data_IF_172293366659
#
_entry.id   IF_172293366659
#
_cell.length_a   1.000
_cell.length_b   1.000
_cell.length_c   1.000
_cell.angle_alpha   90.00
_cell.angle_beta   90.00
_cell.angle_gamma   90.00
#
_symmetry.space_group_name_H-M   'P 1'
#
loop_
_entity.id
_entity.type
_entity.pdbx_description
1 polymer ?
#
# COMPACT_ATOMS: atom_id res chain seq x y z
N UNK A 1 50.79 -11.59 18.67
CA UNK A 1 49.90 -11.10 18.79
C UNK A 1 49.56 -10.45 18.54
N UNK A 2 48.99 -10.45 17.84
CA UNK A 2 48.33 -9.77 17.59
C UNK A 2 46.72 -10.20 17.30
N UNK A 3 45.63 -9.85 17.23
CA UNK A 3 44.77 -10.50 17.26
C UNK A 3 43.93 -9.78 16.89
N UNK A 4 43.16 -9.95 15.59
CA UNK A 4 43.16 -9.25 14.72
C UNK A 4 41.50 -9.25 15.42
N UNK A 5 41.44 -7.97 15.30
CA UNK A 5 39.96 -7.58 15.66
C UNK A 5 39.19 -7.70 14.95
N UNK A 6 38.36 -8.29 14.49
CA UNK A 6 37.52 -8.41 14.01
C UNK A 6 36.74 -7.84 14.12
N UNK A 7 36.36 -7.17 14.03
CA UNK A 7 34.92 -5.87 13.87
C UNK A 7 34.06 -6.97 13.06
N UNK A 8 33.10 -6.65 13.59
CA UNK A 8 32.09 -7.19 12.66
C UNK A 8 31.37 -6.25 12.51
N UNK A 9 31.36 -5.89 11.86
CA UNK A 9 30.47 -4.54 11.61
C UNK A 9 29.22 -5.20 11.21
N UNK A 10 28.57 -4.31 12.33
CA UNK A 10 27.54 -5.37 12.21
C UNK A 10 26.33 -4.76 11.45
N UNK A 11 25.78 -4.51 10.66
CA UNK A 11 25.87 -4.36 9.71
C UNK A 11 23.87 -4.20 9.80
N UNK A 12 23.78 -3.45 10.50
CA UNK A 12 22.07 -3.38 10.75
C UNK A 12 21.67 -2.72 9.41
N UNK A 13 20.66 -3.32 9.03
CA UNK A 13 20.26 -2.79 7.89
C UNK A 13 19.00 -2.45 8.14
N UNK A 14 18.49 -1.26 8.09
CA UNK A 14 17.57 -1.11 8.52
C UNK A 14 16.61 -1.29 7.49
N UNK A 15 15.87 -1.86 7.70
CA UNK A 15 15.21 -2.53 6.99
C UNK A 15 13.78 -1.47 6.55
N UNK A 16 13.44 -1.38 5.41
CA UNK A 16 12.74 -0.06 5.67
C UNK A 16 11.61 -0.99 5.81
N UNK A 17 11.03 -0.34 6.71
CA UNK A 17 9.76 -0.93 7.28
C UNK A 17 8.78 -0.88 6.84
N UNK A 18 7.75 -2.11 7.10
CA UNK A 18 6.53 -2.44 6.80
C UNK A 18 5.87 -1.34 6.98
N UNK A 19 6.10 0.08 7.48
CA UNK A 19 5.67 1.54 7.68
C UNK A 19 5.58 1.95 6.71
N UNK A 20 6.01 1.54 5.70
CA UNK A 20 6.32 2.09 4.51
C UNK A 20 5.12 2.19 3.69
N UNK A 21 4.09 1.11 3.77
CA UNK A 21 3.30 0.76 2.65
C UNK A 21 1.85 1.74 3.78
N UNK A 22 1.77 1.76 4.47
CA UNK A 22 1.18 2.96 5.19
C UNK A 22 1.31 4.19 5.11
N UNK A 23 2.72 4.56 5.19
CA UNK A 23 3.20 5.87 5.09
C UNK A 23 3.42 6.28 3.54
N UNK A 24 3.54 5.38 2.52
CA UNK A 24 3.12 5.52 1.20
C UNK A 24 1.81 5.86 1.05
N UNK A 25 0.98 5.10 1.57
CA UNK A 25 -0.67 5.60 1.32
C UNK A 25 -0.63 7.11 1.60
N UNK A 26 0.02 7.38 3.28
CA UNK A 26 -0.58 8.71 3.72
C UNK A 26 0.09 9.81 2.86
N UNK A 27 1.39 9.62 2.05
CA UNK A 27 2.52 10.48 1.07
C UNK A 27 1.51 10.48 0.07
N UNK A 28 0.67 9.51 -0.50
CA UNK A 28 0.10 9.60 -2.08
C UNK A 28 -1.12 10.31 -1.53
N UNK A 29 -1.54 10.52 -0.35
CA UNK A 29 -3.00 11.15 -0.16
C UNK A 29 -4.06 10.30 -0.44
N UNK A 30 -3.76 8.89 0.12
CA UNK A 30 -4.51 7.99 -0.38
C UNK A 30 -5.61 8.05 0.92
N UNK A 31 -5.19 8.05 2.15
CA UNK A 31 -5.60 8.58 3.24
C UNK A 31 -6.79 9.49 3.47
N UNK A 32 -6.72 10.99 2.67
CA UNK A 32 -7.83 11.55 2.46
C UNK A 32 -9.41 10.89 2.03
N UNK A 33 -9.46 9.71 1.61
CA UNK A 33 -10.36 9.34 1.21
C UNK A 33 -10.80 7.90 1.44
N UNK A 34 -9.53 7.17 2.40
CA UNK A 34 -9.49 5.64 2.80
C UNK A 34 -9.14 5.79 4.40
N UNK A 35 -9.69 4.62 4.96
CA UNK A 35 -9.26 4.64 6.06
C UNK A 35 -9.19 2.99 6.10
N UNK A 36 -8.29 2.56 7.29
CA UNK A 36 -7.58 1.10 7.24
C UNK A 36 -9.30 0.33 7.25
N UNK A 37 -10.58 0.72 8.33
CA UNK A 37 -10.99 -0.11 8.96
C UNK A 37 -12.87 0.22 8.86
N UNK A 38 -12.55 1.69 8.42
CA UNK A 38 -14.00 2.32 8.17
C UNK A 38 -13.93 2.79 6.77
N UNK A 39 -15.23 2.82 6.78
CA UNK A 39 -15.69 3.69 5.35
C UNK A 39 -15.80 5.33 5.44
N UNK A 40 -14.58 5.77 4.71
CA UNK A 40 -14.84 7.58 4.64
C UNK A 40 -15.32 8.16 3.33
N UNK A 41 -14.77 8.67 2.02
CA UNK A 41 -15.31 9.00 0.77
C UNK A 41 -15.22 8.01 0.18
N UNK A 42 -13.66 7.13 0.61
CA UNK A 42 -13.70 5.82 0.08
C UNK A 42 -13.52 4.22 0.70
N UNK A 43 -13.99 3.03 0.44
CA UNK A 43 -14.21 2.12 1.14
C UNK A 43 -12.97 1.93 2.18
N UNK A 44 -13.21 1.46 2.90
CA UNK A 44 -12.21 0.85 4.06
C UNK A 44 -11.38 0.21 3.54
N UNK A 45 -10.06 0.01 3.62
CA UNK A 45 -9.02 -1.10 3.19
C UNK A 45 -9.34 -2.07 3.36
N UNK A 46 -9.75 -3.28 4.67
CA UNK A 46 -10.10 -3.78 4.89
C UNK A 46 -11.27 -4.37 3.93
N UNK A 47 -12.42 -3.47 3.84
CA UNK A 47 -13.24 -4.20 2.59
C UNK A 47 -12.79 -4.64 1.60
N UNK A 48 -11.71 -3.15 0.76
CA UNK A 48 -10.79 -3.70 -0.46
C UNK A 48 -10.43 -4.79 -0.21
N UNK A 49 -9.93 -5.37 0.61
CA UNK A 49 -9.02 -6.74 1.02
C UNK A 49 -10.32 -7.80 0.48
N UNK A 50 -11.23 -7.59 0.99
CA UNK A 50 -12.56 -8.49 1.06
C UNK A 50 -13.35 -8.93 -0.30
N UNK A 51 -13.13 -7.65 -1.03
CA UNK A 51 -13.78 -7.81 -1.96
C UNK A 51 -12.34 -8.42 -3.21
N UNK A 52 -11.30 -8.35 -3.06
CA UNK A 52 -10.49 -8.65 -4.15
C UNK A 52 -10.05 -9.86 -3.50
N UNK A 53 -10.33 -10.57 -2.95
CA UNK A 53 -9.70 -11.69 -2.40
C UNK A 53 -9.78 -12.60 -3.77
N UNK A 54 -8.40 -13.03 -3.59
CA UNK A 54 -8.22 -14.12 -4.36
C UNK A 54 -7.99 -13.36 -6.00
N UNK A 55 -7.63 -12.43 -5.99
CA UNK A 55 -7.51 -11.26 -7.05
C UNK A 55 -5.84 -11.12 -7.06
N UNK A 56 -5.14 -10.57 -7.94
CA UNK A 56 -3.64 -10.44 -7.76
C UNK A 56 -3.49 -9.26 -7.80
N UNK A 57 -1.77 -8.69 -6.84
CA UNK A 57 -1.65 -7.39 -6.15
C UNK A 57 -1.82 -6.74 -8.07
N UNK A 58 -1.49 -6.85 -9.20
CA UNK A 58 -1.48 -6.23 -10.20
C UNK A 58 -2.96 -6.34 -10.78
N UNK A 59 -4.00 -6.51 -10.60
CA UNK A 59 -5.14 -6.25 -10.77
C UNK A 59 -5.68 -5.80 -9.86
N UNK A 60 -5.67 -5.11 -8.69
CA UNK A 60 -5.65 -4.23 -7.51
C UNK A 60 -4.61 -2.99 -7.83
N UNK A 61 -3.76 -3.01 -8.58
CA UNK A 61 -2.95 -1.75 -8.62
C UNK A 61 -3.71 -1.28 -9.74
N UNK A 62 -4.00 -1.86 -11.18
CA UNK A 62 -4.08 -1.32 -12.05
C UNK A 62 -5.98 -0.62 -11.91
N UNK A 63 -6.70 -0.92 -10.97
CA UNK A 63 -7.64 -0.41 -10.47
C UNK A 63 -7.24 0.70 -9.63
N UNK A 64 -6.92 0.99 -8.57
CA UNK A 64 -5.98 1.91 -8.28
C UNK A 64 -5.50 2.83 -9.08
N UNK A 65 -5.04 2.60 -10.01
CA UNK A 65 -4.20 3.88 -10.97
C UNK A 65 -5.29 4.47 -11.97
N UNK A 66 -6.60 3.08 -12.19
CA UNK A 66 -7.36 3.65 -13.42
C UNK A 66 -8.67 4.55 -12.49
N UNK A 67 -8.23 4.28 -10.98
CA UNK A 67 -10.11 4.86 -10.47
C UNK A 67 -11.15 4.31 -10.97
N UNK A 68 -12.19 4.69 -10.57
CA UNK A 68 -12.98 4.73 -11.46
C UNK A 68 -14.41 4.60 -11.03
N UNK A 69 -15.56 4.39 -10.65
CA UNK A 69 -16.92 4.87 -9.89
C UNK A 69 -18.15 3.38 -10.28
N UNK A 70 -18.57 3.43 -8.94
CA UNK A 70 -19.63 2.35 -9.55
C UNK A 70 -19.52 0.77 -8.16
N UNK A 71 -18.20 0.77 -8.71
CA UNK A 71 -18.10 -0.91 -8.01
C UNK A 71 -18.06 -0.68 -6.34
N UNK A 72 -17.72 0.84 -5.54
CA UNK A 72 -18.13 1.08 -4.32
C UNK A 72 -18.93 1.95 -4.43
N UNK A 73 -19.85 2.38 -5.01
CA UNK A 73 -20.51 3.36 -5.01
C UNK A 73 -20.96 4.09 -6.09
N UNK A 74 -21.63 5.83 -5.60
CA UNK A 74 -21.58 6.62 -6.88
C UNK A 74 -20.12 7.55 -6.57
N UNK A 75 -19.73 7.48 -5.32
CA UNK A 75 -18.83 8.35 -5.72
C UNK A 75 -17.38 7.87 -6.27
N UNK A 76 -17.08 8.92 -7.13
CA UNK A 76 -15.71 8.03 -8.12
C UNK A 76 -14.35 8.13 -7.45
N UNK A 77 -13.49 7.41 -7.76
CA UNK A 77 -12.06 7.53 -7.20
C UNK A 77 -11.53 8.52 -8.81
N UNK A 78 -10.95 9.42 -8.43
CA UNK A 78 -9.77 9.82 -9.66
C UNK A 78 -8.69 8.99 -10.20
N UNK A 79 -8.90 9.14 -11.05
CA UNK A 79 -7.19 8.18 -11.71
C UNK A 79 -6.27 8.84 -10.75
N UNK A 80 -5.55 7.57 -10.78
CA UNK A 80 -3.89 8.39 -9.84
C UNK A 80 -2.86 8.24 -11.19
N UNK A 81 -2.95 8.93 -11.51
CA UNK A 81 -1.81 8.74 -13.14
C UNK A 81 -0.65 9.49 -12.48
N UNK A 82 -0.22 10.07 -11.57
CA UNK A 82 1.19 9.92 -11.09
C UNK A 82 1.78 9.22 -10.40
N UNK A 83 0.86 8.39 -9.87
CA UNK A 83 1.63 6.88 -8.78
C UNK A 83 2.46 6.35 -9.91
N UNK A 84 3.46 5.77 -9.78
CA UNK A 84 4.06 4.69 -10.13
C UNK A 84 3.53 3.46 -9.94
N UNK A 85 3.56 2.38 -11.17
CA UNK A 85 3.40 1.04 -11.39
C UNK A 85 4.00 0.45 -9.87
N UNK A 86 4.98 0.53 -9.63
CA UNK A 86 5.91 -0.21 -8.49
C UNK A 86 4.69 0.51 -7.12
N UNK A 87 4.98 1.50 -6.87
CA UNK A 87 3.79 2.17 -5.66
C UNK A 87 2.70 1.72 -5.97
N UNK A 88 2.27 1.71 -6.81
CA UNK A 88 0.33 1.30 -7.12
C UNK A 88 0.87 -0.44 -6.63
N UNK A 89 1.74 -1.26 -6.94
CA UNK A 89 1.87 -2.48 -6.87
C UNK A 89 1.87 -2.69 -5.05
N UNK A 90 2.83 -1.77 -4.70
CA UNK A 90 3.58 -2.04 -3.00
C UNK A 90 2.11 -2.16 -1.92
N UNK A 91 1.32 -0.62 -2.63
CA UNK A 91 -0.15 -0.26 -1.83
C UNK A 91 -1.07 -1.42 -2.15
N UNK A 92 -1.19 -1.80 -3.43
CA UNK A 92 -2.46 -2.94 -3.28
C UNK A 92 -1.54 -3.98 -2.73
N UNK A 93 -0.39 -4.75 -2.82
CA UNK A 93 -0.24 -5.51 -2.19
C UNK A 93 0.12 -5.45 -0.41
N UNK A 94 -0.13 -4.44 0.06
CA UNK A 94 -0.57 -4.14 1.96
C UNK A 94 -2.18 -3.93 1.91
N UNK A 95 -2.89 -3.48 0.97
CA UNK A 95 -4.18 -3.72 1.01
C UNK A 95 -4.86 -4.79 0.99
N UNK A 96 -4.06 -5.93 0.16
CA UNK A 96 -4.72 -7.35 0.07
C UNK A 96 -4.31 -8.31 1.18
N UNK A 97 -3.19 -8.06 2.18
CA UNK A 97 -2.55 -8.68 3.44
C UNK A 97 -3.49 -7.86 4.36
N UNK A 98 -4.58 -7.08 4.27
CA UNK A 98 -5.23 -6.21 5.54
C UNK A 98 -5.34 -5.00 5.67
N UNK A 99 -4.51 -4.02 4.75
CA UNK A 99 -3.85 -3.26 5.60
C UNK A 99 -2.93 -3.40 6.83
N UNK A 100 -2.34 -3.84 7.28
CA UNK A 100 -1.63 -4.02 8.68
C UNK A 100 -0.05 -3.85 8.64
#
# INVERSE_FOLDING_TARGET
MKQALLIMAAMTTLAAPAMADEALAKAKNCMACHAVDKKLVGPAYQDVAKKYAGKSADELAKSIKAGGSGKWGPVPMPAQTALSDADAKTLATWILGGAK
#
